data_IF_117879172438
#
_entry.id   IF_117879172438
#
_cell.length_a   1.000
_cell.length_b   1.000
_cell.length_c   1.000
_cell.angle_alpha   90.00
_cell.angle_beta   90.00
_cell.angle_gamma   90.00
#
_symmetry.space_group_name_H-M   'P 1'
#
loop_
_entity.id
_entity.type
_entity.pdbx_description
1 polymer ?
#
# COMPACT_ATOMS: atom_id res chain seq x y z
N UNK A 1 -72.03 -24.12 41.37
CA UNK A 1 -71.34 -23.78 42.57
C UNK A 1 -70.13 -23.05 42.10
N UNK A 2 -69.23 -22.12 42.76
CA UNK A 2 -68.00 -21.37 42.76
C UNK A 2 -66.84 -22.76 43.53
N UNK A 3 -65.85 -22.81 42.79
CA UNK A 3 -65.08 -22.06 43.79
C UNK A 3 -63.63 -22.13 42.15
N UNK A 4 -63.11 -21.08 42.06
CA UNK A 4 -61.28 -20.12 41.73
C UNK A 4 -60.59 -21.39 42.72
N UNK A 5 -59.42 -21.39 42.36
CA UNK A 5 -58.07 -21.40 42.38
C UNK A 5 -57.31 -21.51 41.74
N UNK A 6 -56.43 -20.47 41.27
CA UNK A 6 -54.81 -20.42 40.57
C UNK A 6 -53.62 -20.94 41.19
N UNK A 7 -53.46 -21.57 39.86
CA UNK A 7 -51.76 -22.24 39.53
C UNK A 7 -51.39 -21.13 38.67
N UNK A 8 -50.49 -20.95 39.03
CA UNK A 8 -49.15 -20.52 38.60
C UNK A 8 -48.50 -20.70 37.62
N UNK A 9 -48.14 -20.18 36.41
CA UNK A 9 -47.59 -20.19 35.43
C UNK A 9 -45.82 -20.00 35.31
N UNK A 10 -44.95 -21.20 36.14
CA UNK A 10 -43.51 -20.97 35.84
C UNK A 10 -42.81 -20.50 34.32
N UNK A 11 -42.90 -19.39 33.91
CA UNK A 11 -41.38 -19.09 32.67
C UNK A 11 -40.84 -19.34 33.40
N UNK A 12 -39.64 -20.36 32.67
CA UNK A 12 -38.52 -20.10 32.53
C UNK A 12 -37.66 -19.45 31.28
N UNK A 13 -37.28 -18.32 31.99
CA UNK A 13 -35.98 -17.32 31.44
C UNK A 13 -34.93 -18.15 31.27
N UNK A 14 -34.70 -18.74 30.01
CA UNK A 14 -33.51 -19.25 29.38
C UNK A 14 -32.79 -17.95 29.46
N UNK A 15 -31.86 -17.57 30.41
CA UNK A 15 -30.75 -16.36 30.22
C UNK A 15 -30.27 -17.32 29.40
N UNK A 16 -29.49 -16.56 27.74
CA UNK A 16 -28.41 -16.77 27.33
C UNK A 16 -27.16 -16.74 27.83
N UNK A 17 -25.88 -16.79 28.19
CA UNK A 17 -24.82 -16.24 28.64
C UNK A 17 -24.37 -15.31 27.93
N UNK A 18 -24.41 -14.03 28.31
CA UNK A 18 -23.76 -12.38 27.67
C UNK A 18 -22.54 -12.94 27.12
N UNK A 19 -22.71 -12.23 25.88
CA UNK A 19 -21.53 -12.64 24.81
C UNK A 19 -20.70 -11.51 25.73
N UNK A 20 -19.17 -11.93 25.99
CA UNK A 20 -18.09 -11.15 26.44
C UNK A 20 -17.93 -9.96 25.60
N UNK A 21 -18.46 -8.90 25.82
CA UNK A 21 -17.72 -7.54 24.85
C UNK A 21 -16.87 -7.93 25.45
N UNK A 22 -15.82 -7.92 24.40
CA UNK A 22 -14.31 -7.67 24.40
C UNK A 22 -14.25 -6.18 24.65
N UNK A 23 -14.09 -5.43 25.75
CA UNK A 23 -13.66 -4.17 25.99
C UNK A 23 -12.33 -3.59 24.59
N UNK A 24 -12.91 -2.93 24.34
CA UNK A 24 -12.59 -1.89 22.98
C UNK A 24 -11.36 -1.09 24.07
N UNK A 25 -10.48 -1.66 24.64
CA UNK A 25 -9.56 -0.29 25.20
C UNK A 25 -9.68 0.79 24.53
N UNK A 26 -9.75 1.75 25.17
CA UNK A 26 -10.21 2.81 24.54
C UNK A 26 -8.67 3.41 23.86
N UNK A 27 -8.69 4.19 22.56
CA UNK A 27 -7.31 4.64 22.22
C UNK A 27 -7.75 6.19 22.81
N UNK A 28 -6.78 6.17 23.38
CA UNK A 28 -6.88 7.69 24.24
C UNK A 28 -6.78 8.88 22.96
N UNK A 29 -7.27 9.76 23.18
CA UNK A 29 -7.74 11.18 22.08
C UNK A 29 -6.16 11.62 22.59
N UNK A 30 -4.89 11.11 21.62
CA UNK A 30 -3.80 11.92 21.67
C UNK A 30 -3.63 12.84 20.98
N UNK A 31 -2.87 13.89 20.64
CA UNK A 31 -2.20 14.95 20.10
C UNK A 31 -3.01 14.84 18.78
N UNK A 32 -3.22 15.48 17.97
CA UNK A 32 -3.18 15.33 16.50
C UNK A 32 -1.87 15.05 15.95
N UNK A 33 -1.71 13.41 15.51
CA UNK A 33 -0.19 13.17 14.85
C UNK A 33 -0.53 13.79 13.94
N UNK A 34 0.74 14.28 14.07
CA UNK A 34 1.02 15.10 12.52
C UNK A 34 1.25 14.12 11.48
N UNK A 35 0.29 14.01 10.60
CA UNK A 35 -0.51 13.24 8.87
C UNK A 35 0.57 13.07 8.32
N UNK A 36 1.27 14.42 8.01
CA UNK A 36 2.53 14.10 7.46
C UNK A 36 3.59 13.94 7.50
N UNK A 37 4.30 13.00 9.31
CA UNK A 37 5.01 12.77 9.69
C UNK A 37 5.85 12.03 9.37
N UNK A 38 4.78 10.65 8.02
CA UNK A 38 5.75 9.67 8.02
C UNK A 38 6.35 10.06 6.00
N UNK A 39 5.94 10.87 5.89
CA UNK A 39 6.34 11.35 4.77
C UNK A 39 8.12 12.38 4.81
N UNK A 40 8.42 12.79 6.12
CA UNK A 40 9.46 13.31 5.76
C UNK A 40 10.54 12.06 6.45
N UNK A 41 10.08 11.05 6.66
CA UNK A 41 10.88 10.10 6.93
C UNK A 41 12.03 10.10 6.43
N UNK A 42 12.19 9.92 5.06
CA UNK A 42 13.70 10.29 4.02
C UNK A 42 14.73 11.21 4.28
N UNK A 43 13.99 12.37 4.99
CA UNK A 43 14.85 13.84 4.89
C UNK A 43 14.97 13.92 6.58
N UNK A 44 14.53 13.19 7.93
CA UNK A 44 15.05 13.22 9.09
C UNK A 44 15.27 11.95 9.87
N UNK A 45 14.90 11.26 9.76
CA UNK A 45 15.29 9.33 10.06
C UNK A 45 16.08 8.48 9.47
N UNK A 46 15.56 8.40 8.12
CA UNK A 46 16.51 7.54 6.85
C UNK A 46 17.87 8.25 6.62
N UNK A 47 19.13 7.35 7.25
CA UNK A 47 20.57 7.54 6.96
C UNK A 47 20.82 7.27 5.29
N UNK A 48 21.48 7.88 4.12
CA UNK A 48 21.69 7.53 2.93
C UNK A 48 23.49 6.63 3.63
N UNK A 49 23.37 5.65 3.16
CA UNK A 49 24.31 4.85 3.43
C UNK A 49 26.18 5.66 2.84
N UNK A 50 25.88 6.24 2.33
CA UNK A 50 26.86 6.84 1.16
C UNK A 50 27.66 8.46 2.08
N UNK A 51 26.51 8.58 2.80
CA UNK A 51 26.92 10.46 3.29
C UNK A 51 26.73 10.42 4.48
N UNK A 52 25.83 9.48 5.41
CA UNK A 52 26.14 9.05 6.48
C UNK A 52 24.51 9.88 7.58
N UNK A 53 24.00 10.71 6.46
CA UNK A 53 23.10 12.20 6.39
C UNK A 53 21.99 11.79 5.77
N UNK A 54 20.66 12.49 6.52
CA UNK A 54 19.37 11.81 5.76
C UNK A 54 19.76 12.95 4.61
N UNK A 55 18.61 12.26 3.87
CA UNK A 55 18.86 12.84 2.41
C UNK A 55 18.25 13.83 2.51
N UNK A 56 18.28 14.51 1.36
CA UNK A 56 17.70 15.89 1.18
C UNK A 56 16.26 15.88 0.46
N UNK A 57 15.64 16.97 0.33
CA UNK A 57 14.10 16.93 0.12
C UNK A 57 14.29 17.18 -1.61
N UNK A 58 15.28 17.52 -1.97
CA UNK A 58 15.54 17.52 -3.30
C UNK A 58 16.06 15.82 -3.76
N UNK A 59 16.34 14.92 -3.09
CA UNK A 59 16.37 13.64 -3.40
C UNK A 59 14.99 12.62 -3.81
N UNK A 60 13.60 13.40 -3.54
CA UNK A 60 12.57 12.66 -3.85
C UNK A 60 12.04 13.26 -5.20
N UNK A 61 12.62 14.16 -5.58
CA UNK A 61 12.12 14.47 -7.48
C UNK A 61 12.19 13.45 -7.97
N UNK A 62 11.46 13.31 -9.09
CA UNK A 62 12.21 12.49 -10.49
C UNK A 62 12.67 13.44 -11.09
N UNK A 63 13.57 12.44 -11.87
CA UNK A 63 14.33 13.35 -12.38
C UNK A 63 13.43 13.51 -14.43
N UNK A 64 12.90 12.42 -14.51
CA UNK A 64 12.22 12.26 -15.35
C UNK A 64 11.63 14.13 -16.36
N UNK A 65 12.50 14.26 -16.96
CA UNK A 65 12.11 15.95 -17.43
C UNK A 65 10.56 15.56 -17.92
N UNK A 66 10.17 14.41 -19.16
CA UNK A 66 8.82 14.07 -19.66
C UNK A 66 7.74 14.56 -18.37
N UNK A 67 7.53 13.88 -17.55
CA UNK A 67 6.71 14.32 -16.68
C UNK A 67 6.59 15.75 -16.34
N UNK A 68 5.28 15.70 -16.32
CA UNK A 68 4.33 17.04 -15.84
C UNK A 68 5.09 17.17 -14.55
N UNK A 69 5.85 18.76 -13.85
CA UNK A 69 6.37 18.97 -13.27
C UNK A 69 5.42 18.92 -11.94
N UNK A 70 4.21 19.10 -11.71
CA UNK A 70 3.80 18.61 -10.59
C UNK A 70 3.36 16.80 -10.37
N UNK A 71 3.67 15.62 -11.02
CA UNK A 71 3.94 14.80 -10.63
C UNK A 71 5.44 13.95 -10.46
N UNK A 72 6.06 15.20 -10.67
CA UNK A 72 7.60 15.17 -10.33
C UNK A 72 7.92 15.23 -8.79
N UNK A 73 6.87 15.33 -7.80
CA UNK A 73 7.31 15.69 -6.73
C UNK A 73 6.83 14.25 -6.10
N UNK A 74 6.25 13.48 -6.62
CA UNK A 74 5.67 11.98 -6.21
C UNK A 74 6.68 10.90 -5.78
N UNK A 75 6.90 10.34 -4.76
CA UNK A 75 7.25 9.69 -4.04
C UNK A 75 6.61 8.29 -3.26
N UNK A 76 7.58 7.62 -2.92
CA UNK A 76 7.09 6.64 -1.72
C UNK A 76 7.66 6.50 -0.28
N UNK A 77 7.39 6.04 0.74
CA UNK A 77 7.84 5.91 1.80
C UNK A 77 7.21 4.55 2.28
N UNK A 78 8.19 3.36 2.75
CA UNK A 78 7.66 2.04 3.01
C UNK A 78 8.29 2.23 4.40
N UNK A 79 7.47 2.59 5.42
CA UNK A 79 8.02 2.27 6.77
C UNK A 79 7.71 0.93 7.29
N UNK A 80 8.70 0.16 7.25
CA UNK A 80 8.56 -1.35 7.27
C UNK A 80 8.92 -1.75 9.10
N UNK A 81 9.17 -0.85 9.84
CA UNK A 81 8.95 -0.88 11.19
C UNK A 81 7.48 -1.44 11.49
N UNK A 82 7.05 -2.71 12.18
CA UNK A 82 6.18 -2.76 12.79
C UNK A 82 5.79 -2.70 14.48
N UNK A 83 7.24 -2.36 15.11
CA UNK A 83 7.13 -1.72 16.51
C UNK A 83 7.57 -0.54 16.48
N UNK A 84 7.42 0.14 17.75
CA UNK A 84 7.90 1.68 17.69
C UNK A 84 9.02 1.73 19.07
N UNK A 85 9.70 2.79 19.14
CA UNK A 85 10.96 2.55 20.10
C UNK A 85 10.67 2.45 21.32
N UNK A 86 9.62 2.00 21.92
CA UNK A 86 9.30 1.49 23.61
C UNK A 86 9.15 -0.25 23.06
N UNK A 87 9.18 -0.58 21.53
CA UNK A 87 9.11 -2.25 21.53
C UNK A 87 7.44 -2.51 21.95
N UNK A 88 6.91 -1.81 21.37
CA UNK A 88 5.29 -1.51 21.13
C UNK A 88 4.46 -1.85 19.97
N UNK A 89 3.90 -3.08 19.64
CA UNK A 89 3.32 -2.91 17.81
C UNK A 89 2.75 -2.05 18.01
N UNK A 90 2.82 -0.90 16.65
CA UNK A 90 2.20 0.17 16.64
C UNK A 90 1.04 0.21 16.20
N UNK A 91 0.23 -1.12 15.73
CA UNK A 91 -0.93 -0.96 15.01
C UNK A 91 -1.14 -0.16 13.56
N UNK A 92 -1.83 0.16 12.60
CA UNK A 92 -2.06 0.68 11.95
C UNK A 92 -3.82 1.17 11.45
N UNK A 93 -3.73 2.39 11.01
CA UNK A 93 -4.80 2.83 10.32
C UNK A 93 -4.63 3.26 8.91
N UNK A 94 -5.30 2.95 7.89
CA UNK A 94 -5.16 3.48 6.51
C UNK A 94 -5.56 5.37 6.49
N UNK A 95 -5.39 6.10 5.24
CA UNK A 95 -5.59 7.15 5.59
C UNK A 95 -5.28 7.30 3.77
N UNK A 96 -6.75 7.65 3.25
CA UNK A 96 -6.71 8.01 2.16
C UNK A 96 -7.17 9.33 1.90
N UNK A 97 -6.84 10.33 1.22
CA UNK A 97 -7.38 11.89 1.01
C UNK A 97 -8.41 11.35 0.07
N UNK A 98 -9.28 12.66 0.02
CA UNK A 98 -10.61 12.50 -0.67
C UNK A 98 -10.22 12.86 -2.48
N UNK A 99 -10.70 12.54 -3.16
CA UNK A 99 -10.58 12.35 -4.38
C UNK A 99 -10.99 13.54 -4.91
N UNK A 100 -11.59 14.86 -4.31
CA UNK A 100 -11.92 16.21 -4.96
C UNK A 100 -10.57 17.24 -3.65
N UNK A 101 -9.56 16.29 -2.93
CA UNK A 101 -8.82 17.25 -2.36
C UNK A 101 -7.23 16.52 -3.20
N UNK A 102 -7.37 15.67 -3.73
CA UNK A 102 -6.15 15.11 -4.95
C UNK A 102 -5.15 16.48 -5.72
N UNK A 103 -4.23 16.53 -5.88
CA UNK A 103 -3.39 17.32 -6.74
C UNK A 103 -3.49 17.35 -8.51
N UNK A 104 -4.24 16.04 -8.79
CA UNK A 104 -4.63 15.98 -10.23
C UNK A 104 -5.94 16.87 -10.54
N UNK A 105 -6.80 17.27 -9.59
CA UNK A 105 -7.93 17.72 -10.25
C UNK A 105 -8.06 19.63 -9.35
N UNK A 106 -7.16 20.35 -9.69
CA UNK A 106 -7.44 21.43 -8.74
C UNK A 106 -8.52 22.56 -9.93
N UNK A 107 -8.70 22.32 -11.19
CA UNK A 107 -9.80 22.97 -11.86
C UNK A 107 -11.27 22.20 -11.98
N UNK A 108 -11.17 21.41 -11.77
CA UNK A 108 -11.94 20.79 -11.42
C UNK A 108 -12.41 20.24 -10.34
N UNK A 109 -12.15 20.27 -9.13
CA UNK A 109 -12.35 20.60 -7.24
C UNK A 109 -13.39 22.53 -7.62
N UNK A 110 -12.47 23.50 -7.90
CA UNK A 110 -12.54 24.98 -8.26
C UNK A 110 -13.96 25.08 -9.21
N UNK A 111 -14.27 24.30 -10.10
CA UNK A 111 -15.87 24.22 -10.56
C UNK A 111 -16.35 23.56 -9.38
N UNK A 112 -16.32 22.70 -9.25
CA UNK A 112 -17.39 22.07 -8.19
C UNK A 112 -17.87 22.98 -6.89
N UNK A 113 -16.45 23.35 -6.53
CA UNK A 113 -17.04 24.43 -5.24
C UNK A 113 -17.68 25.22 -6.11
N UNK A 114 -17.44 25.77 -7.15
CA UNK A 114 -18.58 27.01 -7.71
C UNK A 114 -19.44 27.21 -7.47
N UNK A 115 -19.86 25.87 -8.30
CA UNK A 115 -21.34 25.19 -8.66
C UNK A 115 -22.62 24.51 -7.47
N UNK A 116 -21.66 24.02 -6.42
CA UNK A 116 -21.95 23.37 -5.34
C UNK A 116 -22.62 22.25 -5.61
N UNK A 117 -22.24 21.73 -6.18
CA UNK A 117 -22.25 20.16 -6.74
C UNK A 117 -21.30 18.92 -6.61
N UNK A 118 -21.79 17.82 -6.72
CA UNK A 118 -20.71 16.29 -6.13
C UNK A 118 -19.77 16.72 -7.34
N UNK A 119 -18.60 16.40 -6.36
CA UNK A 119 -17.24 16.32 -7.64
C UNK A 119 -17.50 15.72 -8.22
N UNK A 120 -17.95 14.22 -8.50
CA UNK A 120 -17.67 13.06 -9.15
C UNK A 120 -18.63 13.13 -10.02
N UNK A 121 -19.78 13.69 -10.07
CA UNK A 121 -20.84 14.01 -10.82
C UNK A 121 -20.11 15.13 -12.37
N UNK A 122 -18.82 15.74 -12.21
CA UNK A 122 -18.48 16.38 -13.31
C UNK A 122 -17.87 15.14 -13.92
N UNK A 123 -17.74 14.33 -13.78
CA UNK A 123 -17.22 12.84 -15.17
C UNK A 123 -18.13 12.93 -16.07
N UNK A 124 -19.30 12.86 -16.08
CA UNK A 124 -20.79 12.66 -17.00
C UNK A 124 -20.74 14.16 -18.04
N UNK A 125 -20.15 14.89 -17.34
CA UNK A 125 -20.02 16.89 -18.20
C UNK A 125 -19.00 16.42 -19.48
N UNK A 126 -18.98 17.71 -20.14
CA UNK A 126 -18.40 17.68 -21.52
C UNK A 126 -17.54 18.73 -21.22
N UNK A 127 -15.93 18.96 -21.61
CA UNK A 127 -15.24 19.80 -21.93
C UNK A 127 -15.59 21.33 -21.73
N UNK A 128 -16.52 21.33 -22.67
CA UNK A 128 -17.11 22.56 -23.70
C UNK A 128 -17.76 22.99 -22.81
N UNK A 129 -18.89 22.28 -21.60
CA UNK A 129 -19.65 22.36 -20.36
C UNK A 129 -18.92 22.85 -19.13
N UNK A 130 -18.01 22.72 -19.13
CA UNK A 130 -16.96 23.39 -18.18
C UNK A 130 -16.37 24.36 -18.18
N UNK A 131 -16.02 24.45 -19.46
CA UNK A 131 -14.80 25.60 -19.79
C UNK A 131 -16.25 27.14 -19.86
N UNK A 132 -15.27 28.03 -19.53
CA UNK A 132 -16.23 29.62 -19.07
C UNK A 132 -15.22 30.30 -20.70
N UNK A 133 -16.66 30.90 -21.51
CA UNK A 133 -16.34 31.51 -22.83
C UNK A 133 -15.23 32.27 -23.13
N UNK A 134 -13.92 32.49 -22.08
CA UNK A 134 -13.10 33.32 -22.51
C UNK A 134 -11.67 32.85 -21.90
N UNK A 135 -11.88 30.87 -21.69
CA UNK A 135 -10.56 30.40 -21.50
C UNK A 135 -9.46 30.11 -22.74
N UNK A 136 -8.40 30.38 -22.23
CA UNK A 136 -7.54 29.84 -23.41
C UNK A 136 -7.26 28.40 -23.70
N UNK A 137 -6.72 28.16 -25.10
CA UNK A 137 -6.87 26.56 -25.14
C UNK A 137 -6.14 26.04 -24.71
N UNK A 138 -4.74 26.12 -24.07
CA UNK A 138 -3.99 25.88 -22.46
C UNK A 138 -4.94 25.35 -21.16
N UNK A 139 -5.62 26.43 -21.20
CA UNK A 139 -6.38 26.23 -19.82
C UNK A 139 -7.81 24.69 -20.72
N UNK A 140 -8.23 25.46 -21.93
CA UNK A 140 -9.24 23.81 -22.20
C UNK A 140 -8.39 22.70 -22.02
N UNK A 141 -7.37 22.18 -22.61
CA UNK A 141 -6.49 21.31 -22.72
C UNK A 141 -6.31 20.63 -21.39
N UNK A 142 -6.19 21.48 -20.33
CA UNK A 142 -5.84 21.14 -18.70
C UNK A 142 -6.61 20.59 -18.33
N UNK A 143 -7.90 21.42 -18.50
CA UNK A 143 -8.95 21.02 -17.98
C UNK A 143 -9.68 19.50 -18.43
N UNK A 144 -9.35 19.42 -20.09
CA UNK A 144 -9.92 18.15 -21.04
C UNK A 144 -9.03 16.85 -19.91
N UNK A 145 -7.50 16.96 -19.67
CA UNK A 145 -6.97 16.18 -19.25
C UNK A 145 -7.76 15.82 -17.38
N UNK A 146 -7.82 17.19 -16.89
CA UNK A 146 -8.17 16.73 -15.35
C UNK A 146 -9.22 15.88 -15.68
N UNK A 147 -10.21 16.08 -16.42
CA UNK A 147 -12.10 15.71 -16.92
C UNK A 147 -11.50 13.89 -17.24
N UNK A 148 -10.74 13.46 -18.30
CA UNK A 148 -10.36 12.18 -18.66
C UNK A 148 -9.71 11.40 -17.71
N UNK A 149 -8.94 12.02 -16.74
CA UNK A 149 -8.31 11.54 -15.55
C UNK A 149 -9.64 10.89 -14.53
N UNK A 150 -10.08 12.01 -14.36
CA UNK A 150 -11.23 11.69 -13.48
C UNK A 150 -11.83 10.34 -13.81
N UNK A 151 -12.90 10.78 -15.09
CA UNK A 151 -13.33 9.26 -15.81
C UNK A 151 -12.26 8.03 -15.53
N UNK A 152 -11.15 8.31 -15.73
CA UNK A 152 -10.19 7.01 -15.67
C UNK A 152 -10.11 6.84 -14.33
N UNK A 153 -10.17 7.45 -13.49
CA UNK A 153 -10.00 7.02 -12.14
C UNK A 153 -11.17 6.13 -11.59
N UNK A 154 -12.71 6.91 -11.87
CA UNK A 154 -13.67 6.37 -11.31
C UNK A 154 -13.96 4.78 -12.12
N UNK A 155 -13.66 4.52 -13.26
CA UNK A 155 -13.67 3.50 -14.09
C UNK A 155 -12.61 2.78 -13.48
N UNK A 156 -11.66 3.05 -13.41
CA UNK A 156 -10.54 2.10 -13.33
C UNK A 156 -9.71 1.61 -12.03
N UNK A 157 -10.23 2.38 -10.96
CA UNK A 157 -9.75 2.64 -9.29
C UNK A 157 -11.04 2.69 -8.48
N UNK A 158 -11.99 3.76 -8.66
CA UNK A 158 -12.67 4.16 -7.65
C UNK A 158 -13.87 2.87 -7.30
N UNK A 159 -13.96 1.86 -8.41
CA UNK A 159 -14.88 0.97 -8.27
C UNK A 159 -14.16 -0.29 -7.30
N UNK A 160 -13.47 -0.33 -7.38
CA UNK A 160 -13.12 -1.71 -6.38
C UNK A 160 -12.38 -0.60 -4.86
N UNK A 161 -13.34 0.22 -4.70
CA UNK A 161 -13.21 1.20 -3.22
C UNK A 161 -13.19 -0.31 -2.29
N UNK A 162 -12.40 -0.31 -1.15
CA UNK A 162 -13.24 -1.11 -0.01
C UNK A 162 -12.93 0.33 1.47
N UNK A 163 -13.81 -0.08 2.39
CA UNK A 163 -13.25 0.31 3.36
C UNK A 163 -12.57 0.24 4.11
N UNK A 164 -11.64 1.34 4.68
CA UNK A 164 -10.44 1.96 5.17
C UNK A 164 -9.90 0.29 6.02
N UNK A 165 -8.75 0.24 6.30
CA UNK A 165 -8.33 -1.34 6.74
C UNK A 165 -7.87 0.21 8.37
N UNK A 166 -8.10 -0.70 9.48
CA UNK A 166 -8.12 -0.37 10.58
C UNK A 166 -7.24 -1.98 11.53
N UNK A 167 -6.34 -2.12 11.67
CA UNK A 167 -5.70 -3.17 12.59
C UNK A 167 -4.55 -2.76 13.94
N UNK A 168 -5.35 -4.06 14.88
CA UNK A 168 -4.89 -3.98 16.23
C UNK A 168 -3.65 -4.18 16.30
N UNK A 169 -2.90 -3.86 17.01
CA UNK A 169 -1.17 -3.36 17.40
C UNK A 169 -0.87 -5.29 17.21
N UNK A 170 -1.19 -6.27 17.52
CA UNK A 170 -1.01 -7.35 17.29
C UNK A 170 -2.47 -8.16 16.48
N UNK A 171 -2.20 -8.89 15.37
CA UNK A 171 -3.11 -10.01 14.94
C UNK A 171 -2.44 -11.12 14.79
N UNK A 172 -3.55 -12.09 15.09
CA UNK A 172 -3.22 -13.56 14.81
C UNK A 172 -1.18 -13.58 15.65
N UNK A 173 -1.05 -13.15 16.76
CA UNK A 173 0.40 -13.53 17.22
C UNK A 173 1.33 -12.51 15.67
N UNK A 174 0.93 -12.09 15.19
CA UNK A 174 1.54 -10.98 14.56
C UNK A 174 1.88 -9.33 14.61
N UNK A 175 3.12 -9.15 14.81
CA UNK A 175 3.28 -7.25 15.58
C UNK A 175 2.93 -6.73 13.79
N UNK A 176 1.68 -5.90 14.07
CA UNK A 176 1.54 -5.04 12.84
C UNK A 176 1.51 -3.52 13.08
N UNK A 177 1.68 -3.07 12.48
CA UNK A 177 2.68 -1.16 12.50
C UNK A 177 3.41 -1.02 10.86
N UNK A 178 3.63 -2.06 9.84
CA UNK A 178 4.30 -1.59 8.50
C UNK A 178 3.23 -0.80 7.46
N UNK A 179 3.63 0.36 6.63
CA UNK A 179 3.00 1.24 6.22
C UNK A 179 3.80 1.16 4.53
N UNK A 180 2.98 1.56 3.65
CA UNK A 180 3.27 2.09 2.34
C UNK A 180 2.76 3.70 2.28
N UNK A 181 3.56 4.06 2.38
CA UNK A 181 3.15 5.99 2.57
C UNK A 181 3.66 6.68 1.05
N UNK A 182 2.08 7.47 0.33
CA UNK A 182 2.35 7.95 -1.19
C UNK A 182 2.19 9.26 -0.34
N UNK A 183 3.38 9.70 -1.19
CA UNK A 183 4.03 11.34 -0.66
C UNK A 183 3.93 12.33 -1.64
N UNK A 184 3.68 13.73 -1.62
CA UNK A 184 3.89 14.85 -2.37
C UNK A 184 4.94 15.48 -2.18
N UNK A 185 5.69 16.34 -3.00
CA UNK A 185 6.52 17.46 -2.30
C UNK A 185 5.94 18.96 -2.98
N UNK A 186 4.49 19.28 -2.10
CA UNK A 186 3.80 20.56 -2.29
C UNK A 186 4.58 22.13 -1.57
N UNK A 187 5.19 22.74 -2.12
CA UNK A 187 5.46 24.13 -1.84
C UNK A 187 7.10 23.95 -1.26
N UNK A 188 7.75 22.86 -1.66
CA UNK A 188 8.89 21.92 -0.51
C UNK A 188 8.89 21.68 0.39
N UNK A 189 7.19 21.38 0.62
CA UNK A 189 7.19 20.27 1.59
C UNK A 189 6.51 19.07 1.58
N UNK A 190 7.14 18.23 2.07
CA UNK A 190 6.36 16.60 2.50
C UNK A 190 5.08 16.57 2.63
N UNK A 191 3.90 15.94 2.02
CA UNK A 191 2.98 15.92 2.36
C UNK A 191 2.20 14.44 1.91
N UNK A 192 1.48 13.97 3.04
CA UNK A 192 0.96 12.60 3.13
C UNK A 192 -0.16 12.79 1.87
N UNK A 193 -0.64 11.72 1.28
CA UNK A 193 -1.74 11.80 -0.20
C UNK A 193 -2.69 10.21 0.21
N UNK A 194 -1.34 9.32 0.71
CA UNK A 194 -2.24 7.82 0.79
C UNK A 194 -1.49 7.46 1.94
N UNK A 195 -1.70 6.32 3.13
CA UNK A 195 -1.49 5.38 4.05
C UNK A 195 -1.89 4.13 3.69
N UNK A 196 -1.15 3.13 3.00
CA UNK A 196 -1.59 1.63 2.74
C UNK A 196 -0.95 1.07 4.15
N UNK A 197 -1.65 0.13 4.71
CA UNK A 197 -1.36 -1.02 5.31
C UNK A 197 -0.13 -2.32 4.24
N UNK A 198 0.46 -2.37 4.75
CA UNK A 198 1.35 -3.31 4.07
C UNK A 198 2.25 -4.51 4.47
N UNK A 199 2.87 -5.15 3.69
CA UNK A 199 3.97 -6.42 4.27
C UNK A 199 4.98 -6.12 3.32
N UNK A 200 5.76 -6.57 3.92
CA UNK A 200 7.61 -6.46 3.34
C UNK A 200 7.87 -8.19 4.06
N UNK A 201 9.10 -8.11 3.71
CA UNK A 201 10.18 -9.73 3.38
C UNK A 201 9.65 -10.10 4.92
N UNK A 202 9.55 -11.37 5.20
CA UNK A 202 9.98 -12.15 6.60
C UNK A 202 11.05 -12.48 6.35
N UNK A 203 12.13 -12.21 5.66
CA UNK A 203 13.38 -12.98 5.52
C UNK A 203 14.69 -11.94 6.22
N UNK A 204 14.14 -10.37 6.12
CA UNK A 204 14.49 -9.25 6.71
C UNK A 204 14.81 -9.86 8.16
N UNK A 205 15.71 -10.48 8.57
CA UNK A 205 16.30 -10.17 10.41
C UNK A 205 17.13 -9.22 10.12
N UNK A 206 17.82 -8.55 9.61
CA UNK A 206 18.94 -7.64 9.83
C UNK A 206 18.69 -6.43 9.09
N UNK A 207 18.69 -5.60 8.54
CA UNK A 207 18.71 -4.35 7.89
C UNK A 207 19.98 -4.26 6.88
N UNK A 208 21.29 -4.82 7.79
CA UNK A 208 22.56 -4.77 7.24
C UNK A 208 22.60 -6.21 6.05
N UNK A 209 21.57 -6.84 5.73
CA UNK A 209 21.83 -8.01 4.78
C UNK A 209 21.35 -6.92 3.27
N UNK A 210 20.97 -6.01 3.31
CA UNK A 210 20.67 -5.19 2.36
C UNK A 210 19.84 -5.76 1.37
N UNK A 211 18.84 -6.16 1.83
CA UNK A 211 17.98 -7.12 0.80
C UNK A 211 17.05 -6.05 -0.02
N UNK A 212 16.30 -4.74 0.65
CA UNK A 212 16.17 -3.71 0.66
C UNK A 212 17.25 -2.56 0.76
N UNK A 213 17.25 -1.89 -0.91
CA UNK A 213 18.27 -0.65 -1.02
C UNK A 213 17.37 0.23 0.22
N UNK A 214 17.89 1.32 1.00
CA UNK A 214 16.92 2.41 1.55
C UNK A 214 16.61 3.78 0.08
N UNK A 215 17.12 3.55 -0.87
CA UNK A 215 16.56 4.29 -1.66
C UNK A 215 16.06 3.73 -3.03
N UNK A 216 15.15 3.51 -3.91
CA UNK A 216 14.78 3.12 -5.17
C UNK A 216 14.26 3.33 -6.07
N UNK A 217 14.04 3.01 -7.22
CA UNK A 217 12.81 3.74 -8.34
C UNK A 217 12.19 2.61 -8.57
N UNK A 218 10.84 3.43 -9.30
CA UNK A 218 9.72 2.48 -9.35
C UNK A 218 10.32 2.05 -10.89
N UNK A 219 10.55 1.33 -11.77
CA UNK A 219 11.04 1.29 -13.05
C UNK A 219 10.01 0.78 -14.03
N UNK A 220 9.09 0.02 -13.92
CA UNK A 220 7.95 -0.40 -14.46
C UNK A 220 6.54 -0.65 -13.94
N UNK A 221 5.47 -0.40 -14.43
CA UNK A 221 4.09 -0.49 -14.01
C UNK A 221 3.24 -1.27 -14.74
N UNK A 222 2.85 -2.44 -14.28
CA UNK A 222 1.93 -3.59 -15.04
C UNK A 222 0.50 -3.22 -14.22
N UNK A 223 -1.04 -3.62 -15.14
CA UNK A 223 -1.89 -3.25 -14.79
C UNK A 223 -2.22 -4.92 -14.38
N UNK A 224 -3.71 -5.32 -13.69
CA UNK A 224 -3.77 -6.74 -13.36
C UNK A 224 -4.84 -6.67 -14.49
N UNK A 225 -5.17 -8.35 -14.79
CA UNK A 225 -5.80 -8.95 -15.69
C UNK A 225 -7.62 -8.48 -15.09
N UNK A 226 -7.43 -8.51 -13.77
CA UNK A 226 -8.96 -8.19 -13.49
C UNK A 226 -10.08 -6.90 -13.97
N UNK A 227 -9.02 -6.66 -15.11
CA UNK A 227 -10.07 -5.32 -15.81
C UNK A 227 -9.67 -4.89 -17.13
N UNK A 228 -10.15 -4.59 -17.78
CA UNK A 228 -9.95 -4.46 -19.57
C UNK A 228 -8.91 -2.90 -19.41
N UNK A 229 -7.90 -3.38 -19.95
CA UNK A 229 -7.13 -2.06 -20.57
C UNK A 229 -7.98 -1.17 -21.50
N UNK A 230 -8.14 -0.19 -21.31
CA UNK A 230 -8.53 0.87 -22.30
C UNK A 230 -7.65 2.05 -22.99
N UNK A 231 -8.44 2.61 -23.89
CA UNK A 231 -7.39 4.11 -24.37
C UNK A 231 -7.08 4.85 -23.48
N UNK A 232 -8.42 5.42 -22.86
CA UNK A 232 -7.77 5.85 -21.31
C UNK A 232 -6.48 5.63 -20.37
N UNK A 233 -6.71 4.71 -20.24
CA UNK A 233 -5.37 3.74 -19.22
C UNK A 233 -4.03 4.15 -20.29
N UNK A 234 -4.27 4.36 -21.31
CA UNK A 234 -2.78 4.20 -22.23
C UNK A 234 -2.47 5.59 -22.27
N UNK A 235 -3.43 6.79 -22.04
CA UNK A 235 -3.01 8.73 -22.18
C UNK A 235 -2.54 8.73 -20.45
N UNK A 236 -3.08 7.75 -19.73
CA UNK A 236 -2.70 7.93 -18.56
C UNK A 236 -1.40 7.35 -17.79
N UNK A 237 -0.93 6.30 -18.37
CA UNK A 237 0.28 5.76 -18.66
C UNK A 237 1.07 6.69 -19.21
N UNK A 238 1.26 7.08 -20.69
CA UNK A 238 1.74 8.00 -20.98
C UNK A 238 2.02 9.26 -20.05
N UNK A 239 1.49 10.22 -19.54
CA UNK A 239 1.41 10.94 -18.46
C UNK A 239 2.28 10.97 -17.35
N UNK A 240 1.91 9.31 -17.05
CA UNK A 240 2.95 9.44 -16.22
C UNK A 240 4.34 8.53 -16.48
N UNK A 241 4.45 8.47 -17.10
CA UNK A 241 6.39 8.44 -17.62
C UNK A 241 6.40 7.25 -18.64
N UNK A 242 5.27 5.97 -18.88
CA UNK A 242 5.05 4.77 -19.51
C UNK A 242 4.60 3.60 -18.45
N UNK A 243 4.04 3.01 -18.87
CA UNK A 243 3.21 2.00 -18.40
C UNK A 243 2.85 0.86 -19.51
N UNK A 244 2.45 -0.34 -18.48
CA UNK A 244 2.06 -1.35 -19.65
C UNK A 244 0.57 -2.73 -19.40
N UNK A 245 -0.19 -2.88 -20.37
CA UNK A 245 -0.86 -3.28 -20.16
C UNK A 245 -0.39 -5.07 -20.12
N UNK A 246 0.76 -5.79 -20.28
CA UNK A 246 0.93 -6.66 -19.69
C UNK A 246 0.83 -7.24 -18.25
N UNK A 247 0.55 -8.25 -18.07
CA UNK A 247 0.68 -8.67 -16.25
C UNK A 247 1.58 -9.12 -15.88
N UNK A 248 2.19 -9.10 -14.74
CA UNK A 248 3.14 -9.59 -14.42
C UNK A 248 3.02 -11.27 -13.53
N UNK A 249 4.10 -11.88 -14.18
CA UNK A 249 3.94 -13.38 -13.62
C UNK A 249 4.99 -13.53 -12.33
N UNK A 250 4.61 -14.13 -11.79
CA UNK A 250 6.03 -14.76 -11.29
C UNK A 250 5.88 -16.29 -11.75
N UNK A 251 7.40 -16.66 -11.60
CA UNK A 251 7.50 -18.06 -11.86
C UNK A 251 7.36 -18.94 -10.55
N UNK A 252 6.38 -20.04 -10.64
CA UNK A 252 5.60 -21.09 -9.21
C UNK A 252 5.89 -22.46 -9.88
N UNK A 253 7.22 -23.00 -10.04
CA UNK A 253 7.46 -24.17 -10.82
C UNK A 253 6.74 -25.11 -11.77
N UNK A 254 6.57 -24.10 -12.91
CA UNK A 254 5.84 -24.59 -14.04
C UNK A 254 4.06 -24.24 -14.00
N UNK A 255 3.73 -23.58 -12.95
CA UNK A 255 2.31 -22.87 -12.60
C UNK A 255 2.90 -21.48 -12.39
N UNK A 256 2.57 -20.32 -13.53
CA UNK A 256 2.87 -18.98 -13.02
C UNK A 256 1.73 -17.95 -12.27
N UNK A 257 2.05 -17.41 -11.17
CA UNK A 257 1.11 -16.81 -10.41
C UNK A 257 1.19 -15.45 -11.07
N UNK A 258 -0.61 -14.96 -11.52
CA UNK A 258 -0.27 -13.35 -11.75
C UNK A 258 -0.06 -12.47 -10.74
N UNK A 259 0.59 -11.70 -10.73
CA UNK A 259 1.07 -10.21 -9.71
C UNK A 259 0.02 -9.25 -10.06
N UNK A 260 -0.90 -9.24 -9.45
CA UNK A 260 -1.79 -8.15 -10.22
C UNK A 260 -1.08 -6.63 -9.51
N UNK A 261 -1.84 -5.65 -10.10
CA UNK A 261 -1.24 -4.28 -10.49
C UNK A 261 0.12 -4.34 -9.57
N UNK A 262 1.47 -4.66 -10.51
CA UNK A 262 3.18 -4.68 -10.41
C UNK A 262 3.37 -3.61 -10.63
N UNK A 263 4.14 -2.88 -9.59
CA UNK A 263 4.87 -2.17 -9.75
C UNK A 263 6.22 -2.60 -9.47
N UNK A 264 7.52 -2.59 -10.54
CA UNK A 264 8.63 -3.21 -10.27
C UNK A 264 9.38 -2.04 -9.92
N UNK A 265 10.48 -2.22 -8.89
CA UNK A 265 11.30 -1.53 -8.22
C UNK A 265 12.48 -1.80 -8.16
N UNK A 266 13.49 -0.57 -8.31
CA UNK A 266 15.08 -1.34 -8.29
C UNK A 266 15.87 -0.27 -7.73
N UNK A 267 17.07 -0.80 -6.97
CA UNK A 267 17.72 -0.11 -6.28
C UNK A 267 17.80 1.09 -7.16
N UNK A 268 18.05 2.47 -6.21
CA UNK A 268 18.89 3.38 -7.05
C UNK A 268 20.31 3.67 -7.84
N UNK A 269 20.64 4.21 -8.39
CA UNK A 269 21.92 4.42 -9.21
C UNK A 269 23.11 3.99 -7.77
N UNK A 270 24.19 3.42 -7.77
CA UNK A 270 24.91 3.18 -6.43
C UNK A 270 24.29 2.88 -5.29
N UNK A 271 22.96 2.36 -5.44
CA UNK A 271 22.82 1.25 -3.87
C UNK A 271 22.65 0.04 -4.52
N UNK A 272 22.66 -0.98 -3.71
CA UNK A 272 22.46 -2.51 -3.65
C UNK A 272 21.22 -2.80 -3.52
N UNK A 273 20.99 -3.97 -3.42
CA UNK A 273 19.48 -4.03 -2.94
C UNK A 273 18.81 -5.49 -4.12
N UNK A 274 17.83 -6.18 -3.69
CA UNK A 274 16.90 -7.47 -4.48
C UNK A 274 16.53 -6.70 -5.78
N UNK A 275 16.70 -7.37 -6.85
CA UNK A 275 15.99 -6.74 -8.57
C UNK A 275 14.99 -6.93 -8.43
N UNK A 276 14.94 -8.36 -7.93
CA UNK A 276 13.86 -8.80 -8.71
C UNK A 276 12.16 -8.65 -7.74
N UNK A 277 12.22 -7.88 -6.95
CA UNK A 277 11.05 -7.44 -5.78
C UNK A 277 9.82 -6.38 -6.75
N UNK A 278 8.38 -6.05 -6.50
CA UNK A 278 7.68 -5.13 -6.86
C UNK A 278 6.90 -4.64 -5.57
N UNK A 279 5.91 -3.44 -5.84
CA UNK A 279 4.75 -3.49 -4.86
C UNK A 279 3.16 -4.31 -5.70
N UNK A 280 2.84 -5.11 -5.34
CA UNK A 280 1.48 -5.31 -5.90
C UNK A 280 0.56 -5.66 -5.22
N UNK A 281 -0.63 -5.95 -5.76
CA UNK A 281 -1.64 -6.95 -4.92
C UNK A 281 -0.89 -8.65 -4.27
N UNK A 282 -1.73 -8.65 -3.35
CA UNK A 282 -1.52 -10.41 -2.70
C UNK A 282 -1.71 -11.22 -4.16
N UNK A 283 -1.09 -11.86 -4.11
CA UNK A 283 -1.35 -12.89 -5.25
C UNK A 283 -1.20 -14.34 -4.53
N UNK A 284 -2.12 -15.34 -5.62
CA UNK A 284 -1.67 -16.86 -5.11
C UNK A 284 -2.94 -17.35 -3.67
N UNK A 285 -3.90 -16.38 -3.50
CA UNK A 285 -4.88 -17.39 -3.12
C UNK A 285 -5.26 -17.83 -1.54
N UNK A 286 -4.28 -17.76 -1.14
CA UNK A 286 -4.11 -18.92 0.50
C UNK A 286 -4.28 -17.65 1.71
N UNK A 287 -4.07 -16.02 1.84
CA UNK A 287 -3.58 -15.04 2.55
C UNK A 287 -4.65 -14.23 1.60
N UNK A 288 -5.72 -13.70 2.36
CA UNK A 288 -6.54 -12.63 2.53
C UNK A 288 -6.47 -11.39 3.11
N UNK A 289 -5.71 -11.52 3.00
CA UNK A 289 -4.44 -9.40 3.62
C UNK A 289 -4.48 -9.79 5.38
N UNK A 290 -4.83 -10.93 5.89
CA UNK A 290 -5.43 -11.71 7.30
C UNK A 290 -3.45 -10.68 7.85
N UNK A 291 -2.41 -11.10 7.27
CA UNK A 291 -1.49 -10.64 7.69
C UNK A 291 -0.72 -9.62 7.28
N UNK A 292 -1.72 -8.66 6.60
CA UNK A 292 -0.67 -7.43 6.27
C UNK A 292 -0.86 -6.24 7.48
N UNK A 293 0.36 -5.57 7.35
CA UNK A 293 0.72 -4.72 8.54
C UNK A 293 1.88 -5.70 8.91
N UNK A 294 2.28 -6.92 8.63
CA UNK A 294 3.51 -7.37 9.68
C UNK A 294 4.57 -7.73 8.09
N UNK A 295 5.70 -8.01 8.96
CA UNK A 295 7.01 -8.66 7.66
C UNK A 295 6.71 -9.70 7.18
N UNK A 296 5.81 -10.22 6.53
CA UNK A 296 5.24 -11.92 6.38
C UNK A 296 5.49 -12.06 4.88
N UNK A 297 5.57 -11.21 3.73
CA UNK A 297 6.49 -11.42 2.40
C UNK A 297 7.37 -12.76 1.91
N UNK A 298 7.09 -12.89 0.78
CA UNK A 298 8.96 -13.63 0.36
C UNK A 298 9.96 -12.08 -0.05
N UNK A 299 9.82 -11.23 -0.09
CA UNK A 299 10.36 -10.17 -0.61
C UNK A 299 9.17 -8.51 -1.09
N UNK A 300 8.39 -9.19 -1.82
CA UNK A 300 7.49 -7.51 -2.68
C UNK A 300 6.85 -7.43 -1.20
N UNK A 301 6.46 -5.96 -1.98
CA UNK A 301 5.80 -5.46 -1.19
C UNK A 301 4.16 -5.42 -1.15
N UNK A 302 3.22 -6.10 -0.75
CA UNK A 302 1.91 -7.05 -0.52
C UNK A 302 0.82 -5.54 -0.40
N UNK A 303 -0.08 -5.34 -0.95
CA UNK A 303 -1.09 -4.77 -0.93
C UNK A 303 -2.31 -5.45 -0.97
N UNK A 304 -3.51 -5.14 -0.62
CA UNK A 304 -4.88 -4.68 -0.80
C UNK A 304 -5.29 -4.70 -2.33
N UNK A 305 -6.56 -4.95 -2.86
CA UNK A 305 -6.83 -4.97 -4.26
C UNK A 305 -7.16 -3.41 -4.10
N UNK A 306 -7.67 -2.84 -3.72
CA UNK A 306 -7.77 -1.68 -4.10
C UNK A 306 -6.59 -0.49 -4.00
N UNK A 307 -6.11 -0.83 -2.83
CA UNK A 307 -4.56 0.03 -2.56
C UNK A 307 -4.12 -0.34 -3.91
N UNK A 308 -3.36 -1.46 -4.32
CA UNK A 308 -2.67 -2.08 -5.44
C UNK A 308 -3.16 -1.18 -6.51
N UNK A 309 -4.32 -1.15 -7.37
CA UNK A 309 -4.68 -0.26 -7.94
C UNK A 309 -4.60 1.25 -7.70
N UNK A 310 -4.94 1.43 -6.70
CA UNK A 310 -4.51 3.09 -6.63
C UNK A 310 -3.08 3.62 -6.40
N UNK A 311 -2.30 2.62 -5.85
CA UNK A 311 -0.70 3.11 -6.18
C UNK A 311 -0.39 3.16 -7.34
N UNK A 312 -0.81 2.07 -8.16
CA UNK A 312 -0.15 1.56 -9.57
C UNK A 312 -0.76 3.25 -10.19
N UNK A 313 -2.28 3.45 -10.22
CA UNK A 313 -2.43 4.73 -10.74
C UNK A 313 -1.84 6.08 -10.34
N UNK A 314 -1.57 6.23 -9.29
CA UNK A 314 -1.06 7.28 -8.85
C UNK A 314 0.33 7.74 -8.71
N UNK A 315 1.52 6.95 -8.85
CA UNK A 315 2.63 6.43 -8.86
C UNK A 315 3.30 6.83 -10.56
N UNK A 316 4.11 8.15 -10.71
CA UNK A 316 4.48 7.93 -11.67
C UNK A 316 5.89 6.72 -11.98
N UNK A 317 6.13 6.43 -13.74
CA UNK A 317 7.41 6.03 -13.59
C UNK A 317 8.64 6.75 -13.10
N UNK A 318 9.79 6.08 -12.37
CA UNK A 318 10.99 6.56 -12.28
C UNK A 318 10.59 7.35 -10.30
N UNK A 319 9.70 7.37 -10.10
CA UNK A 319 9.24 7.60 -8.65
C UNK A 319 10.10 7.09 -7.65
N UNK A 320 10.54 8.24 -7.12
CA UNK A 320 11.68 7.58 -5.43
C UNK A 320 10.75 6.70 -5.05
N UNK A 321 10.82 5.84 -4.47
CA UNK A 321 10.90 4.76 -3.00
C UNK A 321 11.88 4.64 -2.15
N UNK A 322 11.59 5.16 -1.10
CA UNK A 322 12.67 5.22 0.20
C UNK A 322 11.78 3.63 1.07
N UNK A 323 13.35 2.97 1.51
CA UNK A 323 12.78 2.30 2.53
C UNK A 323 13.36 2.28 4.23
N UNK A 324 12.47 2.43 4.73
CA UNK A 324 12.78 2.85 6.20
C UNK A 324 12.27 1.30 7.15
N UNK A 325 13.80 0.92 7.44
CA UNK A 325 13.46 -0.43 8.77
C UNK A 325 14.69 -0.04 9.58
N UNK A 326 14.42 -0.26 10.97
CA UNK A 326 15.88 -0.87 11.66
C UNK A 326 15.87 -1.71 12.34
N UNK A 327 16.63 -2.49 12.75
CA UNK A 327 17.22 -3.96 13.37
C UNK A 327 16.34 -3.80 14.66
N UNK A 328 16.01 -2.01 15.43
CA UNK A 328 14.99 -2.86 16.92
C UNK A 328 13.94 -2.53 16.77
N UNK A 329 13.35 -1.85 15.67
CA UNK A 329 11.36 -1.93 15.72
C UNK A 329 10.96 -2.49 14.52
N UNK A 330 11.97 -3.55 13.53
CA UNK A 330 11.27 -4.31 12.58
C UNK A 330 11.14 -5.70 13.45
N UNK A 331 9.96 -6.18 13.78
CA UNK A 331 9.48 -7.33 13.94
C UNK A 331 8.20 -8.00 14.17
N UNK A 332 8.64 -9.12 13.70
CA UNK A 332 7.59 -10.39 13.44
C UNK A 332 6.38 -10.52 13.96
N UNK A 333 6.35 -10.71 15.34
CA UNK A 333 5.56 -11.21 16.06
C UNK A 333 5.38 -10.31 17.19
N UNK A 334 4.09 -10.49 17.60
CA UNK A 334 3.42 -9.51 19.16
C UNK A 334 2.79 -10.51 20.45
N UNK A 335 3.23 -9.81 21.83
CA UNK A 335 2.09 -10.92 22.20
C UNK A 335 0.79 -10.03 22.32
N UNK A 336 -0.12 -10.64 21.74
CA UNK A 336 -1.68 -10.19 22.40
C UNK A 336 -2.23 -9.51 23.60
N UNK A 337 -1.42 -9.94 24.09
CA UNK A 337 -2.24 -9.44 25.94
C UNK A 337 -1.08 -8.01 26.26
N UNK A 338 -0.02 -7.89 26.29
CA UNK A 338 0.71 -6.87 26.27
C UNK A 338 1.40 -5.66 24.86
N UNK A 339 0.77 -6.40 24.05
CA UNK A 339 0.76 -5.52 22.67
C UNK A 339 2.44 -5.61 22.45
N UNK A 340 3.63 -6.18 23.79
CA UNK A 340 4.74 -5.89 23.12
C UNK A 340 5.37 -6.76 21.68
N UNK A 341 6.27 -6.08 21.16
CA UNK A 341 6.96 -6.86 20.07
C UNK A 341 7.73 -7.79 20.51
N UNK A 342 7.94 -8.89 19.34
CA UNK A 342 8.78 -9.62 19.98
C UNK A 342 10.05 -10.37 18.42
N UNK A 343 10.70 -10.59 18.87
CA UNK A 343 11.97 -10.78 17.87
C UNK A 343 11.22 -11.83 16.68
N UNK A 344 12.16 -12.58 15.94
CA UNK A 344 11.90 -13.66 14.77
C UNK A 344 12.28 -14.75 15.95
N UNK A 345 11.22 -15.38 16.18
CA UNK A 345 11.17 -17.14 17.24
C UNK A 345 11.14 -18.09 15.86
N UNK A 346 12.41 -18.48 15.67
CA UNK A 346 12.67 -19.37 14.77
C UNK A 346 11.49 -20.33 14.95
N UNK A 347 10.65 -20.77 13.72
CA UNK A 347 9.68 -21.57 13.82
C UNK A 347 10.16 -23.03 14.26
N UNK A 348 9.53 -23.57 15.24
CA UNK A 348 10.07 -25.14 15.52
C UNK A 348 10.39 -25.74 14.35
N UNK A 349 11.50 -26.45 14.07
CA UNK A 349 12.09 -27.37 13.00
C UNK A 349 10.71 -28.08 12.46
N UNK A 350 10.21 -27.68 11.38
CA UNK A 350 9.18 -28.87 10.43
C UNK A 350 9.84 -29.98 10.85
N UNK A 351 9.19 -30.75 11.65
CA UNK A 351 9.71 -32.36 11.77
C UNK A 351 9.25 -32.89 10.06
N UNK A 352 9.97 -33.28 9.38
CA UNK A 352 10.39 -34.08 7.98
C UNK A 352 10.71 -35.15 8.72
N UNK A 353 10.65 -35.71 9.44
CA UNK A 353 10.43 -36.82 9.66
C UNK A 353 9.06 -37.69 9.12
N UNK A 354 8.88 -37.58 7.62
CA UNK A 354 7.88 -38.24 7.34
C UNK A 354 8.40 -39.19 6.07
N UNK A 355 8.22 -40.87 6.24
CA UNK A 355 9.16 -41.39 5.36
C UNK A 355 9.27 -41.08 3.60
N UNK A 356 9.73 -40.21 3.19
CA UNK A 356 10.44 -40.11 1.87
C UNK A 356 11.85 -41.01 1.48
N UNK A 357 11.47 -42.31 0.99
CA UNK A 357 12.70 -42.85 0.27
C UNK A 357 12.36 -41.78 -1.14
N UNK A 358 13.57 -41.45 -0.82
CA UNK A 358 14.09 -41.20 -2.46
C UNK A 358 15.15 -42.25 -3.20
N UNK A 359 13.86 -42.60 -3.84
CA UNK A 359 15.49 -43.67 -4.89
C UNK A 359 15.98 -42.68 -5.79
N UNK A 360 17.54 -43.14 -5.80
CA UNK A 360 18.15 -42.23 -6.14
C UNK A 360 18.65 -43.17 -7.15
N UNK A 361 18.08 -42.59 -8.47
CA UNK A 361 18.53 -42.95 -9.82
C UNK A 361 18.56 -41.60 -10.65
N UNK A 362 20.18 -41.43 -10.63
CA UNK A 362 20.61 -40.97 -11.41
C UNK A 362 19.94 -40.42 -13.11
N UNK A 363 20.56 -39.39 -13.39
CA UNK A 363 19.97 -38.52 -14.51
C UNK A 363 20.65 -37.68 -14.53
N UNK A 364 22.33 -37.38 -15.10
CA UNK A 364 22.33 -36.39 -16.22
C UNK A 364 22.85 -34.65 -16.04
N UNK A 365 24.21 -34.82 -15.84
CA UNK A 365 24.72 -33.60 -15.99
C UNK A 365 23.98 -32.58 -17.15
N UNK A 366 23.46 -31.85 -17.52
CA UNK A 366 23.59 -31.15 -18.42
C UNK A 366 23.81 -29.34 -18.26
N UNK A 367 25.08 -28.78 -17.89
CA UNK A 367 24.80 -27.97 -18.44
C UNK A 367 24.51 -27.01 -19.99
N UNK A 368 23.75 -25.54 -19.92
CA UNK A 368 23.52 -24.79 -20.60
C UNK A 368 22.69 -24.02 -20.64
N UNK A 369 22.85 -22.64 -20.35
CA UNK A 369 23.25 -21.28 -20.98
C UNK A 369 22.47 -20.35 -21.23
N UNK A 370 22.65 -18.96 -21.26
CA UNK A 370 22.30 -17.92 -22.11
C UNK A 370 21.26 -17.20 -21.42
#
# INVERSE_FOLDING_TARGET
MRALISGFAALCVIASPALAQTTITSMSAGKIDDIDAPCRIPFEKLKDMKTGEPFPVSAAINENDKLPAHLRGRYIVGDFNSADESGMCKGVKEYLTRLDQLSEFPRLRKIAAERKIEFTSLAKENVATLTKAQESLDEFEALAFELDDLRNYLDQVQRFETDHIVKARVYNGYCVGQTLNFCEIQNGKPKLVYRFITSSSRWQQRPENKYYAPINVISTRNWSSDRRYTPADAKRDKRMGGGRSHIAMFENGGSPIEMPNFMHFLPDKGYVGERANGIHQIAGGLDSGGTFGAPVSLGCVRLSKYQAKLARWWTPQQAKFFIYLEAATYRNYGDAKTAQARGYINPPPVDTAGPRQYDTRSVGIFSLFR
#
